data_IF_203626197078
#
_entry.id   IF_203626197078
#
_cell.length_a   1.000
_cell.length_b   1.000
_cell.length_c   1.000
_cell.angle_alpha   90.00
_cell.angle_beta   90.00
_cell.angle_gamma   90.00
#
_symmetry.space_group_name_H-M   'P 1'
#
loop_
_entity.id
_entity.type
_entity.pdbx_description
1 polymer ?
#
# COMPACT_ATOMS: atom_id res chain seq x y z
N UNK A 1 4.51 -45.23 -7.62
CA UNK A 1 4.13 -44.75 -6.83
C UNK A 1 4.40 -43.05 -7.73
N UNK A 2 3.53 -42.99 -8.57
CA UNK A 2 4.01 -41.34 -8.65
C UNK A 2 3.05 -40.42 -7.43
N UNK A 3 3.74 -39.79 -7.00
CA UNK A 3 3.23 -38.50 -6.35
C UNK A 3 2.76 -37.17 -6.68
N UNK A 4 1.08 -37.46 -7.46
CA UNK A 4 0.77 -36.13 -8.37
C UNK A 4 0.52 -35.58 -7.63
N UNK A 5 1.82 -34.56 -7.32
CA UNK A 5 1.84 -33.19 -6.54
C UNK A 5 0.83 -31.82 -7.35
N UNK A 6 0.32 -31.61 -6.72
CA UNK A 6 -0.46 -30.62 -7.05
C UNK A 6 0.42 -29.52 -7.98
N UNK A 7 0.41 -28.71 -9.32
CA UNK A 7 1.34 -28.06 -9.55
C UNK A 7 1.23 -26.77 -8.74
N UNK A 8 -0.10 -26.46 -8.45
CA UNK A 8 -0.24 -25.42 -7.43
C UNK A 8 0.97 -25.29 -5.80
N UNK A 9 0.80 -26.47 -5.62
CA UNK A 9 1.12 -26.80 -3.81
C UNK A 9 3.29 -26.84 -4.34
N UNK A 10 3.40 -27.35 -5.75
CA UNK A 10 4.83 -27.87 -5.93
C UNK A 10 4.89 -25.80 -6.21
N UNK A 11 4.51 -24.87 -6.86
CA UNK A 11 4.47 -23.50 -7.01
C UNK A 11 4.89 -22.90 -6.04
N UNK A 12 3.84 -22.97 -4.94
CA UNK A 12 4.31 -22.63 -3.84
C UNK A 12 5.36 -22.77 -2.81
N UNK A 13 5.48 -24.31 -3.42
CA UNK A 13 6.95 -24.62 -2.32
C UNK A 13 8.59 -24.04 -2.83
N UNK A 14 8.18 -24.09 -4.30
CA UNK A 14 9.52 -23.09 -4.84
C UNK A 14 9.59 -21.65 -4.88
N UNK A 15 8.39 -20.96 -4.65
CA UNK A 15 8.28 -19.64 -3.68
C UNK A 15 9.07 -19.65 -2.68
N UNK A 16 8.82 -20.31 -1.63
CA UNK A 16 9.27 -20.63 -0.21
C UNK A 16 10.41 -20.59 -0.23
N UNK A 17 11.33 -21.55 -1.13
CA UNK A 17 12.65 -21.76 -0.82
C UNK A 17 13.12 -20.43 -1.39
N UNK A 18 12.86 -19.71 -2.47
CA UNK A 18 13.15 -18.37 -2.81
C UNK A 18 12.86 -17.20 -1.90
N UNK A 19 11.73 -16.79 -1.30
CA UNK A 19 11.79 -16.03 -0.45
C UNK A 19 12.76 -16.39 0.77
N UNK A 20 13.08 -17.75 0.97
CA UNK A 20 13.96 -18.07 2.19
C UNK A 20 15.26 -17.52 1.78
N UNK A 21 15.96 -17.81 0.52
CA UNK A 21 16.99 -17.40 -0.15
C UNK A 21 17.28 -15.76 -0.40
N UNK A 22 16.23 -15.32 -0.42
CA UNK A 22 15.98 -13.92 -0.67
C UNK A 22 16.19 -13.54 0.64
N UNK A 23 15.74 -13.69 2.15
CA UNK A 23 15.49 -13.31 3.14
C UNK A 23 17.61 -13.40 3.79
N UNK A 24 17.65 -14.58 3.72
CA UNK A 24 19.27 -14.40 3.81
C UNK A 24 20.42 -13.70 3.01
N UNK A 25 20.19 -13.54 1.63
CA UNK A 25 20.60 -12.65 1.14
C UNK A 25 20.80 -10.93 1.56
N UNK A 26 19.62 -10.91 1.88
CA UNK A 26 19.23 -9.65 2.55
C UNK A 26 19.93 -8.89 3.83
N UNK A 27 20.88 -10.05 4.63
CA UNK A 27 21.17 -9.40 5.56
C UNK A 27 22.89 -9.75 4.91
N UNK A 28 23.05 -9.44 3.92
CA UNK A 28 24.54 -9.40 3.72
C UNK A 28 24.80 -8.50 2.77
N UNK A 29 25.44 -7.63 2.82
CA UNK A 29 25.93 -6.24 1.63
C UNK A 29 26.36 -7.21 0.60
N UNK A 30 25.41 -6.05 -0.38
CA UNK A 30 25.56 -6.53 -1.94
C UNK A 30 27.27 -7.08 -2.65
N UNK A 31 28.11 -6.17 -1.81
CA UNK A 31 29.65 -6.15 -2.48
C UNK A 31 30.45 -7.86 -1.72
N UNK A 32 29.79 -8.46 -0.41
CA UNK A 32 30.43 -9.44 -0.04
C UNK A 32 29.70 -10.74 0.02
N UNK A 33 28.72 -10.34 -0.80
CA UNK A 33 27.77 -12.01 -1.11
C UNK A 33 28.67 -12.46 -2.12
N UNK A 34 28.08 -13.80 -2.10
CA UNK A 34 29.11 -14.77 -2.86
C UNK A 34 28.23 -15.21 -4.26
N UNK A 35 26.79 -14.41 -4.39
CA UNK A 35 25.88 -14.94 -5.55
C UNK A 35 25.30 -13.71 -5.89
N UNK A 36 24.97 -13.42 -6.99
CA UNK A 36 23.94 -12.22 -6.75
C UNK A 36 22.06 -12.77 -6.94
N UNK A 37 21.66 -12.02 -6.27
CA UNK A 37 20.20 -12.19 -5.93
C UNK A 37 18.89 -11.56 -6.78
N UNK A 38 19.60 -10.49 -7.81
CA UNK A 38 18.64 -10.79 -8.46
C UNK A 38 17.90 -11.58 -9.26
N UNK A 39 18.58 -12.75 -10.14
CA UNK A 39 17.96 -13.41 -10.41
C UNK A 39 16.81 -14.67 -9.56
N UNK A 40 17.40 -14.86 -8.19
CA UNK A 40 16.64 -15.19 -7.44
C UNK A 40 15.34 -14.15 -6.98
N UNK A 41 15.23 -13.48 -7.04
CA UNK A 41 14.32 -11.98 -7.28
C UNK A 41 12.84 -12.53 -8.32
N UNK A 42 13.82 -12.32 -9.76
CA UNK A 42 13.22 -12.18 -10.73
C UNK A 42 12.34 -14.00 -10.82
N UNK A 43 12.69 -15.03 -10.80
CA UNK A 43 12.04 -16.17 -10.35
C UNK A 43 10.91 -15.59 -9.37
N UNK A 44 11.33 -15.25 -8.11
CA UNK A 44 10.07 -15.12 -7.17
C UNK A 44 9.47 -14.05 -7.32
N UNK A 45 9.89 -13.08 -8.31
CA UNK A 45 8.48 -12.02 -9.01
C UNK A 45 7.26 -12.64 -10.28
N UNK A 46 8.14 -13.50 -10.68
CA UNK A 46 7.24 -14.31 -11.99
C UNK A 46 6.35 -15.43 -11.03
N UNK A 47 6.84 -16.50 -9.93
CA UNK A 47 6.00 -17.11 -9.99
C UNK A 47 4.77 -16.56 -8.47
N UNK A 48 5.07 -15.34 -8.10
CA UNK A 48 4.44 -15.07 -7.33
C UNK A 48 3.02 -14.30 -8.05
N UNK A 49 3.55 -13.49 -9.32
CA UNK A 49 2.24 -13.37 -10.68
C UNK A 49 1.76 -14.65 -11.01
N UNK A 50 2.04 -16.00 -10.83
CA UNK A 50 1.72 -17.11 -11.34
C UNK A 50 0.72 -18.14 -10.42
N UNK A 51 1.15 -17.72 -9.39
CA UNK A 51 0.47 -18.80 -7.84
C UNK A 51 0.05 -17.66 -7.19
N UNK A 52 0.14 -16.71 -6.94
CA UNK A 52 0.50 -15.50 -5.72
C UNK A 52 1.26 -16.16 -4.68
N UNK A 53 0.86 -15.39 -3.32
CA UNK A 53 1.19 -15.59 -2.16
C UNK A 53 0.47 -16.00 -0.92
N UNK A 54 0.72 -17.29 -0.82
CA UNK A 54 0.02 -17.51 0.69
C UNK A 54 0.54 -16.90 1.58
N UNK A 55 -0.65 -16.48 2.60
CA UNK A 55 -0.61 -15.53 4.49
C UNK A 55 1.22 -15.98 4.39
N UNK A 56 2.00 -16.48 5.29
CA UNK A 56 3.07 -16.73 5.97
C UNK A 56 3.97 -16.41 4.87
N UNK A 57 3.99 -16.41 3.50
CA UNK A 57 5.19 -16.03 2.37
C UNK A 57 4.58 -14.48 2.18
N UNK A 58 3.82 -14.16 2.16
CA UNK A 58 3.35 -12.75 1.90
C UNK A 58 3.85 -12.13 3.44
N UNK A 59 3.32 -12.37 4.49
CA UNK A 59 3.64 -12.01 5.47
C UNK A 59 5.81 -11.26 5.72
N UNK A 60 6.38 -12.15 5.87
CA UNK A 60 7.83 -12.64 5.34
C UNK A 60 8.34 -11.51 4.84
N UNK A 61 7.54 -11.54 3.56
CA UNK A 61 7.69 -10.75 2.08
C UNK A 61 7.52 -9.36 2.76
N UNK A 62 6.34 -8.38 3.48
CA UNK A 62 6.13 -7.73 3.99
C UNK A 62 6.92 -7.09 5.11
N UNK A 63 7.74 -7.97 5.90
CA UNK A 63 8.37 -7.59 7.00
C UNK A 63 10.12 -6.83 6.33
N UNK A 64 10.08 -8.34 5.37
CA UNK A 64 11.46 -8.13 4.27
C UNK A 64 11.40 -6.13 4.23
N UNK A 65 10.60 -5.80 3.43
CA UNK A 65 10.33 -4.65 2.39
C UNK A 65 10.37 -3.69 3.39
N UNK A 66 9.60 -3.75 4.54
CA UNK A 66 9.68 -2.47 5.54
C UNK A 66 10.37 -2.02 6.51
N UNK A 67 12.00 -3.76 6.68
CA UNK A 67 12.45 -3.45 7.60
C UNK A 67 14.08 -2.81 6.71
N UNK A 68 15.43 -2.73 7.73
CA UNK A 68 16.28 -2.10 7.26
C UNK A 68 17.13 -3.60 6.37
N UNK A 69 17.62 -3.79 5.40
CA UNK A 69 17.87 -4.48 4.55
C UNK A 69 19.26 -4.19 3.25
N UNK A 70 19.94 -4.67 3.35
CA UNK A 70 21.09 -4.63 2.22
C UNK A 70 20.64 -5.00 0.37
N UNK A 71 19.32 -5.28 0.51
CA UNK A 71 18.73 -5.17 -1.07
C UNK A 71 18.78 -4.08 -1.25
N UNK A 72 18.98 -3.65 -2.76
CA UNK A 72 18.73 -2.94 -3.85
C UNK A 72 17.36 -2.42 -3.72
N UNK A 73 17.42 -0.58 -3.95
CA UNK A 73 15.85 -0.16 -4.31
C UNK A 73 14.66 -1.15 -5.41
N UNK A 74 15.34 -1.24 -6.02
CA UNK A 74 14.89 -2.11 -7.61
C UNK A 74 14.43 -3.18 -7.08
N UNK A 75 15.03 -3.78 -6.71
CA UNK A 75 14.99 -5.16 -6.15
C UNK A 75 13.93 -5.14 -4.72
N UNK A 76 13.74 -4.61 -4.30
CA UNK A 76 12.72 -4.43 -3.42
C UNK A 76 11.53 -3.81 -3.92
N UNK A 77 11.59 -2.56 -4.55
CA UNK A 77 10.19 -2.32 -5.92
C UNK A 77 9.66 -3.08 -6.41
N UNK A 78 10.54 -4.19 -7.20
CA UNK A 78 9.80 -5.14 -7.62
C UNK A 78 9.32 -6.49 -6.80
N UNK A 79 9.35 -6.16 -5.78
CA UNK A 79 9.20 -7.76 -4.98
C UNK A 79 7.65 -6.74 -4.65
N UNK A 80 7.35 -5.36 -3.91
CA UNK A 80 6.42 -4.49 -3.21
C UNK A 80 4.79 -4.89 -4.89
N UNK A 81 5.78 -4.30 -5.58
CA UNK A 81 4.56 -4.77 -6.90
C UNK A 81 4.29 -6.36 -7.41
N UNK A 82 4.46 -7.37 -6.44
CA UNK A 82 4.64 -8.54 -7.08
C UNK A 82 3.72 -9.63 -5.69
N UNK A 83 3.59 -8.29 -4.66
CA UNK A 83 2.91 -8.94 -4.05
C UNK A 83 1.39 -9.26 -3.85
N UNK A 84 1.16 -10.65 -4.67
CA UNK A 84 -0.25 -10.67 -4.80
C UNK A 84 -0.83 -11.71 -3.69
N UNK A 85 -2.14 -11.29 -2.98
CA UNK A 85 -2.66 -12.25 -1.76
C UNK A 85 -3.40 -13.48 -2.51
N UNK A 86 -3.13 -14.32 -1.76
CA UNK A 86 -4.41 -15.57 -2.59
C UNK A 86 -5.35 -15.69 -1.71
N UNK A 87 -4.93 -15.44 -0.55
CA UNK A 87 -5.72 -14.79 0.94
C UNK A 87 -6.20 -13.26 1.35
N UNK A 88 -6.89 -13.86 2.57
CA UNK A 88 -7.76 -12.07 3.42
C UNK A 88 -6.14 -11.64 3.92
N UNK A 89 -5.63 -10.57 3.37
CA UNK A 89 -4.75 -9.73 4.47
C UNK A 89 -4.81 -9.38 6.11
N UNK A 90 -3.85 -10.09 6.82
CA UNK A 90 -3.95 -10.13 7.97
C UNK A 90 -3.90 -8.51 8.72
N UNK A 91 -4.81 -8.30 10.14
CA UNK A 91 -4.27 -7.02 10.55
C UNK A 91 -2.68 -6.33 10.78
N UNK A 92 -1.90 -7.50 11.25
CA UNK A 92 -0.53 -7.85 11.43
C UNK A 92 -0.02 -6.90 10.33
N UNK A 93 0.03 -7.09 9.06
CA UNK A 93 0.48 -7.35 8.02
C UNK A 93 0.01 -6.02 7.56
N UNK A 94 -1.18 -5.15 7.72
CA UNK A 94 -1.66 -3.77 7.39
C UNK A 94 -0.66 -2.98 8.36
N UNK A 95 -0.86 -3.39 9.26
CA UNK A 95 0.12 -2.53 10.86
C UNK A 95 1.51 -1.90 10.56
N UNK A 96 2.12 -3.41 9.94
CA UNK A 96 3.79 -3.46 9.41
C UNK A 96 3.89 -2.26 8.36
N UNK A 97 2.69 -2.63 7.20
CA UNK A 97 2.81 -1.64 6.23
C UNK A 97 2.71 -0.20 6.85
N UNK A 98 1.53 0.41 7.80
CA UNK A 98 1.58 1.78 8.00
C UNK A 98 2.61 2.11 8.97
N UNK A 99 2.98 1.11 9.74
CA UNK A 99 3.93 2.02 10.53
C UNK A 99 5.42 1.89 9.82
N UNK A 100 5.89 1.52 8.82
CA UNK A 100 6.90 1.99 7.95
C UNK A 100 7.05 3.60 7.23
N UNK A 101 5.71 4.31 7.51
CA UNK A 101 5.17 5.03 6.80
C UNK A 101 5.72 6.33 7.21
N UNK A 102 6.48 7.56 6.54
CA UNK A 102 6.94 8.34 6.97
C UNK A 102 8.36 8.46 6.96
N UNK A 103 9.25 9.91 7.92
CA UNK A 103 10.28 9.97 7.80
C UNK A 103 10.85 8.76 9.36
N UNK A 104 11.67 8.39 9.50
CA UNK A 104 12.83 7.59 10.46
C UNK A 104 13.91 6.68 9.81
N UNK A 105 14.88 6.66 10.41
CA UNK A 105 16.22 5.64 9.70
C UNK A 105 16.04 4.16 9.93
N UNK A 106 15.21 3.48 10.35
CA UNK A 106 14.17 2.33 10.57
C UNK A 106 13.64 2.05 9.13
N UNK A 107 13.27 3.24 8.37
CA UNK A 107 11.97 3.39 7.72
C UNK A 107 12.72 3.30 5.87
N UNK A 108 11.68 2.17 5.09
CA UNK A 108 12.20 2.37 3.82
C UNK A 108 12.28 3.63 3.24
N UNK A 109 12.86 3.56 1.95
CA UNK A 109 12.65 5.04 1.52
C UNK A 109 11.34 5.48 0.95
N UNK A 110 11.25 6.82 0.50
CA UNK A 110 9.93 7.20 0.55
C UNK A 110 8.96 6.98 -1.26
N UNK A 111 9.90 6.54 -2.11
CA UNK A 111 9.50 5.73 -2.82
C UNK A 111 9.46 4.71 -3.04
N UNK A 112 9.95 3.46 -2.09
CA UNK A 112 9.17 2.32 -1.54
C UNK A 112 7.76 2.55 -0.93
N UNK A 113 7.81 3.06 0.35
CA UNK A 113 6.68 4.07 1.10
C UNK A 113 5.51 4.25 -0.12
N UNK A 114 5.99 4.99 -1.37
CA UNK A 114 4.63 5.28 -1.91
C UNK A 114 4.50 3.80 -2.84
N UNK A 115 5.17 2.75 -3.41
CA UNK A 115 5.08 1.74 -3.87
C UNK A 115 4.06 0.90 -2.70
N UNK A 116 4.21 0.52 -1.80
CA UNK A 116 3.61 -0.13 -0.23
C UNK A 116 2.12 0.08 0.14
N UNK A 117 1.76 1.75 -0.57
CA UNK A 117 0.71 2.74 -0.55
C UNK A 117 0.09 2.17 -1.52
N UNK A 118 0.55 2.46 -2.80
CA UNK A 118 -0.33 1.71 -3.97
C UNK A 118 -0.53 0.43 -4.11
N UNK A 119 0.09 -0.37 -3.54
CA UNK A 119 -0.35 -1.88 -2.94
C UNK A 119 -1.59 -1.57 -2.48
N UNK A 120 -0.88 -1.45 -0.96
CA UNK A 120 -2.36 -1.48 0.15
C UNK A 120 -3.66 -0.58 -0.81
N UNK A 121 -3.61 0.17 -1.72
CA UNK A 121 -5.11 0.45 -2.38
C UNK A 121 -5.88 -0.64 -2.85
N UNK A 122 -4.93 -1.07 -3.78
CA UNK A 122 -5.19 -2.34 -4.75
C UNK A 122 -5.71 -3.71 -4.16
N UNK A 123 -5.21 -3.76 -3.10
CA UNK A 123 -5.72 -5.12 -2.21
C UNK A 123 -6.51 -4.68 -1.09
N UNK A 124 -7.37 -3.29 -1.28
CA UNK A 124 -7.67 -3.30 0.21
C UNK A 124 -9.03 -3.55 0.37
N UNK A 125 -9.74 -4.63 -0.75
CA UNK A 125 -10.70 -5.33 -0.81
C UNK A 125 -10.46 -6.57 0.26
N UNK A 126 -8.88 -7.05 -0.19
CA UNK A 126 -9.38 -8.47 0.45
C UNK A 126 -8.33 -8.25 1.92
N UNK A 127 -8.62 -7.10 2.44
CA UNK A 127 -8.13 -7.34 4.18
C UNK A 127 -9.38 -7.73 4.57
N UNK A 128 -8.64 -8.38 5.75
CA UNK A 128 -9.36 -9.51 6.81
C UNK A 128 -10.33 -8.27 7.86
N UNK A 129 -9.45 -7.16 8.27
CA UNK A 129 -10.27 -6.57 9.04
C UNK A 129 -9.94 -4.86 8.53
N UNK A 130 -11.18 -4.55 7.51
CA UNK A 130 -10.76 -3.09 6.93
C UNK A 130 -11.17 -1.84 7.87
N UNK A 131 -11.27 -1.80 9.21
CA UNK A 131 -11.60 -1.32 10.56
C UNK A 131 -10.34 -1.00 10.75
N UNK A 132 -8.98 -1.93 10.44
CA UNK A 132 -7.21 -1.63 10.71
C UNK A 132 -7.12 0.16 10.48
N UNK A 133 -7.33 0.35 9.04
CA UNK A 133 -7.34 1.61 8.16
C UNK A 133 -7.53 2.77 8.92
N UNK A 134 -9.31 2.69 9.51
CA UNK A 134 -9.98 3.15 10.10
C UNK A 134 -9.52 3.57 11.31
N UNK A 135 -9.02 3.04 11.98
CA UNK A 135 -8.62 3.16 13.16
C UNK A 135 -6.94 4.07 13.13
N UNK A 136 -6.42 3.41 11.94
CA UNK A 136 -5.05 4.18 11.52
C UNK A 136 -5.68 5.43 10.51
N UNK A 137 -6.68 5.96 10.62
CA UNK A 137 -6.81 7.42 9.79
C UNK A 137 -5.49 8.41 10.30
N UNK A 138 -5.74 8.99 11.82
CA UNK A 138 -5.38 10.00 11.99
C UNK A 138 -3.68 9.81 11.64
N UNK A 139 -3.12 8.57 11.66
CA UNK A 139 -1.82 8.35 11.43
C UNK A 139 -1.58 8.58 9.88
N UNK A 140 -2.14 8.33 8.81
CA UNK A 140 -2.38 8.30 7.07
C UNK A 140 -2.82 10.00 7.27
N UNK A 141 -3.50 10.36 7.67
CA UNK A 141 -3.57 11.84 7.16
C UNK A 141 -2.44 13.14 8.02
N UNK A 142 -2.11 12.69 8.99
CA UNK A 142 -0.85 13.46 9.29
C UNK A 142 0.55 13.30 8.57
N UNK A 143 0.78 12.33 7.56
CA UNK A 143 1.12 11.99 6.83
C UNK A 143 1.10 12.77 5.17
N UNK A 144 0.53 13.81 4.76
CA UNK A 144 0.04 14.15 4.19
C UNK A 144 0.60 15.05 3.38
N UNK A 145 1.57 16.08 4.77
CA UNK A 145 2.76 16.38 4.17
C UNK A 145 3.89 16.39 3.31
N UNK A 146 3.84 15.01 3.26
CA UNK A 146 5.01 14.43 2.62
C UNK A 146 4.58 14.36 1.10
N UNK A 147 4.92 15.54 0.44
CA UNK A 147 5.00 15.36 -1.42
C UNK A 147 5.07 14.02 -1.98
N UNK A 148 6.15 12.99 -1.43
CA UNK A 148 6.11 12.14 -2.36
C UNK A 148 5.82 10.97 -2.32
N UNK A 149 4.87 10.54 -1.15
CA UNK A 149 4.00 9.74 -1.10
C UNK A 149 2.28 10.27 -0.94
N UNK A 150 2.13 11.70 -1.30
CA UNK A 150 0.82 12.49 -0.69
C UNK A 150 0.13 11.94 -1.93
N UNK A 151 -0.14 11.62 -3.12
CA UNK A 151 -0.74 11.12 -4.16
C UNK A 151 -1.28 9.59 -3.86
N UNK A 152 -0.92 8.97 -3.29
CA UNK A 152 -1.20 7.53 -3.21
C UNK A 152 -1.75 7.83 -1.39
N UNK A 153 -1.07 8.45 -0.66
CA UNK A 153 -2.01 8.68 0.59
C UNK A 153 -3.34 9.98 0.46
N UNK A 154 -3.56 10.24 -0.38
CA UNK A 154 -5.03 10.78 -0.03
C UNK A 154 -5.89 10.06 -1.16
N UNK A 155 -5.15 9.07 -2.24
CA UNK A 155 -5.69 8.36 -2.72
C UNK A 155 -6.58 7.12 -1.73
N UNK A 156 -5.89 6.49 -0.91
CA UNK A 156 -6.32 5.63 0.16
C UNK A 156 -7.00 6.60 1.31
N UNK A 157 -6.68 7.75 1.77
CA UNK A 157 -7.85 8.09 2.99
C UNK A 157 -8.99 8.61 1.73
N UNK A 158 -9.13 8.84 0.82
CA UNK A 158 -10.14 9.02 -0.02
C UNK A 158 -11.38 7.23 -0.14
N UNK A 159 -10.64 6.45 -0.15
CA UNK A 159 -11.25 5.03 0.10
C UNK A 159 -11.56 4.88 1.47
N UNK A 160 -10.90 4.99 2.49
CA UNK A 160 -11.08 4.32 3.51
C UNK A 160 -11.96 6.01 4.74
N UNK A 161 -12.40 6.81 3.99
CA UNK A 161 -12.69 8.09 4.71
C UNK A 161 -14.39 7.93 4.47
N UNK A 162 -14.71 7.80 5.88
CA UNK A 162 -16.22 7.90 6.51
C UNK A 162 -16.52 8.95 7.15
N UNK A 163 -17.76 9.62 7.42
CA UNK A 163 -18.42 10.63 8.20
C UNK A 163 -17.60 11.06 9.44
N UNK A 164 -17.38 10.15 10.26
CA UNK A 164 -16.69 10.15 11.60
C UNK A 164 -14.73 10.73 11.52
N UNK A 165 -14.52 10.71 10.09
CA UNK A 165 -13.53 10.82 10.22
C UNK A 165 -12.99 11.91 9.65
N UNK A 166 -14.33 12.72 8.69
CA UNK A 166 -14.70 14.22 8.75
C UNK A 166 -14.71 15.58 9.55
N UNK A 167 -13.93 15.58 10.39
CA UNK A 167 -13.93 16.42 11.60
C UNK A 167 -13.32 18.21 11.46
N UNK A 168 -14.10 19.12 11.51
CA UNK A 168 -13.52 20.22 11.42
C UNK A 168 -11.84 20.74 11.78
N UNK A 169 -11.33 20.49 11.97
CA UNK A 169 -9.73 19.94 12.22
C UNK A 169 -9.54 19.58 11.41
N UNK A 170 -9.71 18.83 10.60
CA UNK A 170 -8.84 18.28 9.44
C UNK A 170 -9.03 18.42 7.95
N UNK A 171 -10.63 19.30 8.33
CA UNK A 171 -11.26 20.10 6.67
C UNK A 171 -10.47 21.13 6.46
N UNK A 172 -10.18 21.84 8.09
CA UNK A 172 -9.15 23.38 7.79
C UNK A 172 -7.83 22.82 7.67
N UNK A 173 -6.93 21.63 8.16
CA UNK A 173 -5.88 21.62 7.70
C UNK A 173 -5.33 20.87 6.48
N UNK A 174 -6.82 20.38 6.10
CA UNK A 174 -6.39 20.14 4.08
C UNK A 174 -7.03 21.09 3.26
N UNK A 175 -7.31 22.36 3.53
CA UNK A 175 -7.67 23.70 2.67
C UNK A 175 -6.49 23.98 2.95
N UNK A 176 -5.54 23.86 4.03
CA UNK A 176 -4.68 24.98 4.43
C UNK A 176 -3.39 24.43 3.14
N UNK A 177 -3.39 22.59 3.47
CA UNK A 177 -2.69 22.03 2.98
C UNK A 177 -2.89 22.53 1.40
N UNK A 178 -3.78 22.42 1.02
CA UNK A 178 -3.88 22.21 -0.63
C UNK A 178 -3.58 23.90 -0.92
N UNK A 179 -3.86 24.57 -0.30
CA UNK A 179 -3.73 26.35 -0.65
C UNK A 179 -1.78 26.48 -0.48
N UNK A 180 -1.14 26.05 0.10
CA UNK A 180 0.01 25.79 0.71
C UNK A 180 0.87 24.70 -0.64
N UNK A 181 0.29 23.94 -1.14
CA UNK A 181 0.65 23.03 -2.15
C UNK A 181 0.64 23.92 -3.36
N UNK A 182 -0.20 24.90 -3.97
CA UNK A 182 -1.02 25.41 -5.17
C UNK A 182 -2.13 24.85 -5.54
N UNK A 183 -2.68 24.10 -4.72
CA UNK A 183 -3.93 23.27 -5.46
C UNK A 183 -3.83 22.02 -6.28
N UNK A 184 -3.18 21.17 -5.10
CA UNK A 184 -1.98 19.86 -5.49
C UNK A 184 -4.17 18.92 -5.78
N UNK A 185 -4.33 18.48 -7.06
CA UNK A 185 -4.75 17.41 -8.01
C UNK A 185 -5.34 16.55 -6.68
N UNK A 186 -4.09 15.72 -5.75
CA UNK A 186 -4.75 14.81 -5.21
C UNK A 186 -5.33 15.11 -3.82
N UNK A 187 -5.11 15.92 -3.25
CA UNK A 187 -5.39 16.78 -2.53
C UNK A 187 -6.74 17.24 -2.39
N UNK A 188 -7.36 17.62 -3.99
CA UNK A 188 -8.35 18.34 -4.26
C UNK A 188 -9.46 17.10 -4.26
N UNK A 189 -8.84 16.06 -4.87
CA UNK A 189 -9.72 14.93 -4.82
C UNK A 189 -10.57 14.61 -3.24
N UNK A 190 -9.08 14.39 -2.80
CA UNK A 190 -9.86 14.26 -1.00
C UNK A 190 -10.99 15.02 -0.57
N UNK A 191 -10.12 16.47 -0.52
CA UNK A 191 -11.52 17.12 -0.35
C UNK A 191 -12.89 17.13 -1.26
N UNK A 192 -13.15 16.74 -2.29
CA UNK A 192 -14.27 16.28 -3.01
C UNK A 192 -15.06 14.98 -1.86
N UNK A 193 -14.00 13.86 -1.50
CA UNK A 193 -14.93 13.53 -0.54
C UNK A 193 -15.49 13.71 0.58
N UNK A 194 -14.43 14.79 1.09
CA UNK A 194 -15.01 15.56 2.70
C UNK A 194 -15.89 16.34 2.21
N UNK A 195 -16.43 17.16 0.63
CA UNK A 195 -17.55 17.83 0.82
C UNK A 195 -18.53 16.87 0.56
N UNK A 196 -18.31 15.75 0.21
CA UNK A 196 -19.64 14.82 0.04
C UNK A 196 -20.79 14.41 1.35
N UNK A 197 -19.85 14.67 2.33
CA UNK A 197 -20.35 14.48 4.10
C UNK A 197 -20.82 15.94 4.46
N UNK A 198 -19.88 16.65 4.18
CA UNK A 198 -20.07 18.25 4.61
C UNK A 198 -20.17 19.35 3.96
N UNK A 199 -21.33 19.65 2.74
CA UNK A 199 -21.03 20.16 1.98
C UNK A 199 -21.25 22.00 2.12
N UNK A 200 -21.84 22.24 3.25
CA UNK A 200 -21.84 23.51 3.44
C UNK A 200 -20.57 24.08 3.93
N UNK A 201 -19.71 23.55 4.16
CA UNK A 201 -18.38 23.63 4.86
C UNK A 201 -17.37 23.83 3.49
N UNK A 202 -17.49 22.89 2.98
CA UNK A 202 -16.63 23.20 1.60
C UNK A 202 -17.17 23.88 0.25
N UNK A 203 -16.90 25.16 0.13
CA UNK A 203 -17.60 26.04 -0.50
C UNK A 203 -16.56 25.78 -2.29
N UNK A 204 -17.30 25.58 -3.23
CA UNK A 204 -17.40 25.02 -4.57
C UNK A 204 -16.00 25.79 -5.13
N UNK A 205 -15.63 26.96 -4.86
CA UNK A 205 -14.54 27.77 -5.47
C UNK A 205 -13.31 26.53 -4.36
N UNK A 206 -13.14 26.12 -3.29
CA UNK A 206 -12.14 25.18 -2.97
C UNK A 206 -11.64 23.91 -4.13
N UNK A 207 -12.65 23.62 -4.39
CA UNK A 207 -13.08 22.55 -5.12
C UNK A 207 -12.97 22.60 -6.84
N UNK A 208 -12.64 23.94 -7.31
CA UNK A 208 -12.94 23.93 -8.47
C UNK A 208 -11.97 23.46 -9.40
N UNK A 209 -11.84 22.89 -10.57
CA UNK A 209 -10.49 22.44 -11.64
C UNK A 209 -10.93 21.50 -11.82
N UNK A 210 -10.56 20.44 -13.48
CA UNK A 210 -10.37 19.18 -13.73
C UNK A 210 -9.06 18.96 -13.34
N UNK A 211 -9.33 18.41 -11.85
CA UNK A 211 -8.30 17.51 -11.15
C UNK A 211 -8.79 16.02 -10.43
N UNK A 212 -8.07 15.36 -10.10
CA UNK A 212 -7.78 13.78 -9.89
C UNK A 212 -9.70 13.30 -9.43
N UNK A 213 -10.30 12.87 -10.44
CA UNK A 213 -11.03 11.50 -10.08
C UNK A 213 -9.86 10.74 -9.80
N UNK A 214 -10.22 9.66 -8.80
CA UNK A 214 -9.09 8.36 -8.27
C UNK A 214 -9.80 7.53 -8.59
N UNK A 215 -9.39 7.14 -9.66
CA UNK A 215 -9.93 6.18 -10.75
C UNK A 215 -10.88 4.90 -10.50
N UNK A 216 -10.36 4.31 -9.01
CA UNK A 216 -11.21 3.02 -8.21
C UNK A 216 -12.79 4.13 -7.95
N UNK A 217 -13.26 5.08 -8.02
CA UNK A 217 -14.86 5.20 -7.49
C UNK A 217 -15.80 4.06 -7.67
N UNK A 218 -15.87 3.34 -9.25
CA UNK A 218 -16.45 2.85 -10.11
C UNK A 218 -16.58 1.52 -9.20
N UNK A 219 -16.13 1.04 -8.45
CA UNK A 219 -16.80 -0.31 -7.51
C UNK A 219 -17.59 -0.46 -6.43
N UNK A 220 -18.36 0.72 -6.04
CA UNK A 220 -18.76 0.70 -4.56
C UNK A 220 -20.31 1.40 -5.29
N UNK A 221 -20.94 1.73 -6.70
CA UNK A 221 -22.43 1.88 -7.19
C UNK A 221 -22.70 0.54 -7.16
N UNK A 222 -22.45 -0.97 -7.36
CA UNK A 222 -23.21 -1.86 -7.53
C UNK A 222 -24.04 -2.33 -6.01
N UNK A 223 -23.65 -1.95 -4.84
CA UNK A 223 -23.82 -2.58 -3.36
C UNK A 223 -25.22 -1.82 -2.72
N UNK A 224 -25.65 -1.12 -3.27
CA UNK A 224 -26.96 -0.38 -2.73
C UNK A 224 -27.97 -0.46 -3.52
N UNK A 225 -28.45 -1.71 -4.28
CA UNK A 225 -29.61 -2.17 -4.81
C UNK A 225 -29.91 -3.45 -4.11
N UNK A 226 -29.81 -3.58 -3.39
CA UNK A 226 -30.43 -5.18 -2.37
C UNK A 226 -30.91 -4.93 -0.30
N UNK A 227 -31.69 -4.06 -0.21
CA UNK A 227 -32.67 -3.86 0.93
C UNK A 227 -33.61 -2.91 1.09
#
# INVERSE_FOLDING_TARGET
METDIDPASAGHQEIRLLVDEVIESSKIPAKTRATNVKPTIASLTSLSYEWGLLPETLDDLIILVTTPNHLDQASQAAIIRNLYPVAPISRKSVLQVISCLGHGALKPSLTLQAALLKWLITVHHTLESPQTLSQTYSVLFNLLDTAATRPNLSHLLALITRRKHVQPFRIQALLNLSRQTGHDPSLIGLLRVFKDYYPEVIVGDAVRGKASSFKARFYMSFHYCSY
#
